data_IF_967613795258
#
_entry.id   IF_967613795258
#
_cell.length_a   1.000
_cell.length_b   1.000
_cell.length_c   1.000
_cell.angle_alpha   90.00
_cell.angle_beta   90.00
_cell.angle_gamma   90.00
#
_symmetry.space_group_name_H-M   'P 1'
#
loop_
_entity.id
_entity.type
_entity.pdbx_description
1 polymer ?
#
# COMPACT_ATOMS: atom_id res chain seq x y z
N UNK A 1 -13.89 -45.81 -88.61
CA UNK A 1 -12.33 -46.10 -88.09
C UNK A 1 -12.09 -45.32 -86.77
N UNK A 2 -11.64 -45.94 -86.04
CA UNK A 2 -10.43 -46.30 -85.33
C UNK A 2 -9.57 -45.24 -85.29
N UNK A 3 -9.43 -44.60 -84.07
CA UNK A 3 -7.87 -44.57 -83.22
C UNK A 3 -8.04 -44.27 -81.86
N UNK A 4 -6.96 -44.87 -80.80
CA UNK A 4 -7.79 -44.78 -79.67
C UNK A 4 -6.50 -43.64 -79.20
N UNK A 5 -7.19 -42.87 -78.13
CA UNK A 5 -6.10 -42.23 -77.32
C UNK A 5 -5.00 -42.58 -76.36
N UNK A 6 -3.83 -42.40 -76.55
CA UNK A 6 -3.98 -43.10 -75.40
C UNK A 6 -3.09 -41.36 -74.35
N UNK A 7 -3.75 -41.86 -73.53
CA UNK A 7 -3.37 -41.06 -72.23
C UNK A 7 -2.74 -41.07 -71.11
N UNK A 8 -1.42 -40.68 -71.61
CA UNK A 8 -0.36 -41.11 -70.88
C UNK A 8 -0.67 -40.11 -69.53
N UNK A 9 -0.71 -40.84 -68.43
CA UNK A 9 -0.77 -39.95 -67.49
C UNK A 9 0.66 -39.98 -66.77
N UNK A 10 0.98 -39.24 -66.84
CA UNK A 10 2.63 -38.63 -65.81
C UNK A 10 2.20 -38.19 -65.15
N UNK A 11 2.61 -39.48 -63.71
CA UNK A 11 2.30 -39.08 -62.42
C UNK A 11 3.52 -38.26 -62.04
N UNK A 12 3.60 -37.08 -61.91
CA UNK A 12 4.82 -35.99 -61.52
C UNK A 12 4.93 -36.81 -59.91
N UNK A 13 5.55 -37.64 -59.55
CA UNK A 13 6.32 -37.87 -58.20
C UNK A 13 6.78 -36.84 -58.03
N UNK A 14 6.25 -35.81 -57.13
CA UNK A 14 7.09 -34.61 -56.53
C UNK A 14 7.94 -35.12 -55.45
N UNK A 15 9.47 -35.45 -55.58
CA UNK A 15 10.04 -35.69 -54.34
C UNK A 15 9.92 -34.97 -53.31
N UNK A 16 9.01 -35.65 -52.33
CA UNK A 16 8.46 -35.07 -50.47
C UNK A 16 10.50 -35.42 -50.15
N UNK A 17 11.27 -34.24 -50.53
CA UNK A 17 12.18 -34.51 -49.79
C UNK A 17 11.76 -33.85 -48.35
N UNK A 18 11.42 -34.99 -47.99
CA UNK A 18 11.45 -34.56 -45.87
C UNK A 18 12.81 -34.12 -45.72
N UNK A 19 12.47 -32.56 -45.41
CA UNK A 19 13.63 -31.83 -44.58
C UNK A 19 14.25 -32.86 -43.55
N UNK A 20 14.90 -33.92 -43.92
CA UNK A 20 15.79 -34.90 -42.88
C UNK A 20 16.95 -33.71 -42.57
N UNK A 21 16.25 -33.07 -41.33
CA UNK A 21 17.14 -31.99 -40.82
C UNK A 21 18.17 -32.92 -40.52
N UNK A 22 19.39 -32.51 -40.58
CA UNK A 22 20.89 -33.61 -40.46
C UNK A 22 21.38 -32.95 -38.95
N UNK A 23 21.21 -34.46 -38.61
CA UNK A 23 21.83 -34.80 -36.91
C UNK A 23 22.65 -33.14 -36.81
N UNK A 24 23.48 -32.78 -37.65
CA UNK A 24 23.92 -31.36 -37.49
C UNK A 24 23.34 -30.46 -37.08
N UNK A 25 22.77 -30.08 -38.23
CA UNK A 25 21.71 -29.13 -37.92
C UNK A 25 20.73 -28.56 -36.72
N UNK A 26 20.26 -29.55 -36.63
CA UNK A 26 19.21 -29.85 -35.26
C UNK A 26 20.15 -29.65 -34.19
N UNK A 27 21.48 -30.17 -33.92
CA UNK A 27 22.46 -30.20 -32.63
C UNK A 27 22.60 -28.59 -32.98
N UNK A 28 23.19 -27.92 -33.52
CA UNK A 28 22.94 -26.20 -34.13
C UNK A 28 22.10 -25.49 -33.50
N UNK A 29 20.81 -25.99 -33.84
CA UNK A 29 19.51 -25.41 -33.97
C UNK A 29 19.43 -25.53 -32.34
N UNK A 30 19.25 -26.53 -31.96
CA UNK A 30 19.09 -26.57 -30.20
C UNK A 30 20.06 -26.05 -29.27
N UNK A 31 21.00 -26.20 -30.33
CA UNK A 31 22.47 -25.09 -29.20
C UNK A 31 22.59 -23.84 -29.03
N UNK A 32 22.03 -23.01 -30.28
CA UNK A 32 21.64 -22.25 -30.50
C UNK A 32 20.54 -21.33 -29.80
N UNK A 33 19.35 -22.75 -29.43
CA UNK A 33 18.23 -22.14 -28.88
C UNK A 33 18.20 -22.01 -27.22
N UNK A 34 19.52 -23.13 -27.09
CA UNK A 34 19.54 -23.06 -25.37
C UNK A 34 20.64 -21.25 -25.18
N UNK A 35 21.21 -21.37 -25.97
CA UNK A 35 21.77 -19.88 -26.00
C UNK A 35 21.25 -18.80 -25.35
N UNK A 36 20.44 -18.74 -26.54
CA UNK A 36 18.89 -17.60 -25.89
C UNK A 36 18.32 -17.58 -24.56
N UNK A 37 17.68 -19.17 -24.33
CA UNK A 37 17.48 -19.31 -23.27
C UNK A 37 17.83 -18.60 -22.01
N UNK A 38 19.49 -19.65 -21.55
CA UNK A 38 20.33 -19.23 -21.16
C UNK A 38 20.69 -17.88 -20.87
N UNK A 39 20.59 -17.46 -21.59
CA UNK A 39 20.97 -15.42 -21.70
C UNK A 39 19.60 -14.95 -21.46
N UNK A 40 18.12 -15.20 -21.84
CA UNK A 40 17.22 -14.76 -20.90
C UNK A 40 16.56 -15.30 -19.70
N UNK A 41 17.03 -16.52 -19.09
CA UNK A 41 17.33 -16.74 -17.91
C UNK A 41 18.48 -16.14 -16.60
N UNK A 42 19.12 -16.10 -17.21
CA UNK A 42 20.28 -14.93 -16.73
C UNK A 42 20.07 -13.31 -16.37
N UNK A 43 19.49 -12.84 -17.63
CA UNK A 43 18.83 -11.48 -17.62
C UNK A 43 17.66 -11.48 -16.55
N UNK A 44 16.76 -12.22 -17.00
CA UNK A 44 15.79 -12.38 -15.77
C UNK A 44 15.69 -12.60 -14.47
N UNK A 45 16.76 -13.70 -13.89
CA UNK A 45 17.42 -13.53 -12.34
C UNK A 45 17.86 -12.39 -12.11
N UNK A 46 19.12 -11.62 -12.74
CA UNK A 46 19.85 -10.70 -12.87
C UNK A 46 18.32 -9.41 -12.14
N UNK A 47 17.62 -9.08 -13.02
CA UNK A 47 16.34 -8.44 -12.82
C UNK A 47 15.42 -8.72 -11.79
N UNK A 48 15.32 -9.76 -11.24
CA UNK A 48 14.80 -10.39 -9.99
C UNK A 48 15.23 -10.04 -9.04
N UNK A 49 16.75 -10.30 -8.86
CA UNK A 49 17.98 -10.19 -7.71
C UNK A 49 17.77 -8.23 -7.52
N UNK A 50 17.57 -7.29 -8.73
CA UNK A 50 17.86 -5.98 -8.68
C UNK A 50 16.62 -5.37 -8.04
N UNK A 51 15.14 -6.53 -8.34
CA UNK A 51 14.24 -5.91 -7.71
C UNK A 51 14.15 -6.50 -6.31
N UNK A 52 14.23 -7.37 -5.99
CA UNK A 52 14.85 -7.85 -4.53
C UNK A 52 15.46 -6.71 -4.06
N UNK A 53 16.58 -6.49 -3.80
CA UNK A 53 17.17 -5.87 -3.93
C UNK A 53 16.71 -4.65 -3.25
N UNK A 54 16.11 -3.94 -4.47
CA UNK A 54 15.59 -2.70 -4.51
C UNK A 54 13.95 -2.39 -3.39
N UNK A 55 13.19 -3.15 -3.13
CA UNK A 55 11.92 -3.87 -2.28
C UNK A 55 12.65 -3.68 -0.89
N UNK A 56 14.01 -4.62 -0.58
CA UNK A 56 14.65 -4.59 0.81
C UNK A 56 14.91 -3.36 1.05
N UNK A 57 15.30 -1.91 0.17
CA UNK A 57 15.85 -1.09 0.93
C UNK A 57 14.57 -0.07 1.05
N UNK A 58 13.43 -0.64 0.00
CA UNK A 58 12.29 0.33 0.42
C UNK A 58 11.81 -0.20 1.85
N UNK A 59 11.59 -1.46 2.15
CA UNK A 59 11.09 -1.57 3.17
C UNK A 59 12.14 -1.39 4.90
N UNK A 60 13.48 -0.99 4.25
CA UNK A 60 14.40 -0.88 5.14
C UNK A 60 14.46 0.93 5.43
N UNK A 61 13.66 1.19 4.54
CA UNK A 61 13.55 2.91 4.54
C UNK A 61 12.39 3.10 5.30
N UNK A 62 11.31 2.64 4.98
CA UNK A 62 9.82 2.81 5.74
C UNK A 62 9.79 1.74 7.06
N UNK A 63 10.83 0.86 7.58
CA UNK A 63 10.86 0.64 8.70
C UNK A 63 11.09 1.94 9.84
N UNK A 64 12.59 2.17 9.23
CA UNK A 64 13.43 3.40 9.77
C UNK A 64 12.17 4.98 10.06
N UNK A 65 11.61 5.27 8.78
CA UNK A 65 10.90 5.64 9.00
C UNK A 65 9.17 5.90 10.31
N UNK A 66 9.09 4.74 10.21
CA UNK A 66 8.13 4.65 11.21
C UNK A 66 8.66 4.41 12.51
N UNK A 67 9.62 4.05 12.50
CA UNK A 67 10.81 4.06 13.87
C UNK A 67 10.89 5.05 14.56
N UNK A 68 11.40 6.13 13.50
CA UNK A 68 10.92 7.98 13.70
C UNK A 68 10.20 8.26 14.24
N UNK A 69 8.43 7.91 13.63
CA UNK A 69 7.58 8.41 14.00
C UNK A 69 7.09 7.72 15.53
N UNK A 70 7.33 6.74 15.58
CA UNK A 70 7.46 5.90 17.30
C UNK A 70 8.12 6.96 17.67
N UNK A 71 9.27 7.28 18.26
CA UNK A 71 10.41 7.94 18.61
C UNK A 71 9.86 9.01 19.22
N UNK A 72 9.88 10.00 18.00
CA UNK A 72 9.78 11.42 18.02
C UNK A 72 8.60 11.84 18.21
N UNK A 73 7.19 11.20 18.13
CA UNK A 73 5.93 11.69 17.96
C UNK A 73 5.08 10.45 18.93
N UNK A 74 5.48 9.80 19.43
CA UNK A 74 4.84 8.32 20.36
C UNK A 74 3.83 7.55 19.54
N UNK A 75 3.74 7.60 17.82
CA UNK A 75 2.95 7.00 17.10
C UNK A 75 2.98 5.71 17.64
N UNK A 76 2.00 4.87 17.34
CA UNK A 76 1.43 3.80 17.57
C UNK A 76 0.80 2.86 16.38
N UNK A 77 1.64 1.96 15.76
CA UNK A 77 1.37 1.06 14.33
C UNK A 77 0.31 -0.09 14.97
N UNK A 78 -0.79 -0.44 14.22
CA UNK A 78 -1.17 -1.84 14.66
C UNK A 78 -1.57 -1.83 13.37
N UNK A 79 -1.60 -3.36 12.72
CA UNK A 79 -2.23 -3.79 11.87
C UNK A 79 -3.79 -4.33 11.91
N UNK A 80 -4.46 -3.92 11.42
CA UNK A 80 -6.05 -3.83 11.32
C UNK A 80 -6.30 -5.17 10.55
N UNK A 81 -7.58 -5.20 9.89
CA UNK A 81 -8.26 -6.52 9.11
C UNK A 81 -8.11 -5.93 7.91
N UNK A 82 -8.18 -4.53 7.28
CA UNK A 82 -7.81 -3.74 6.04
C UNK A 82 -6.59 -2.96 5.76
N UNK A 83 -6.16 -2.96 6.84
CA UNK A 83 -4.85 -2.27 6.81
C UNK A 83 -4.09 -1.80 7.85
N UNK A 84 -3.70 -0.74 7.67
CA UNK A 84 -2.75 -0.12 9.03
C UNK A 84 -3.01 1.18 9.85
N UNK A 85 -3.55 0.69 11.12
CA UNK A 85 -4.02 1.75 11.83
C UNK A 85 -2.92 2.77 12.47
N UNK A 86 -2.86 3.73 12.45
CA UNK A 86 -1.69 5.02 13.06
C UNK A 86 -2.28 5.44 14.43
N UNK A 87 -1.89 5.38 15.48
CA UNK A 87 -2.52 5.67 16.70
C UNK A 87 -1.14 7.10 16.93
N UNK A 88 -1.56 8.44 16.77
CA UNK A 88 -0.65 9.44 16.94
C UNK A 88 -1.29 9.98 17.58
N UNK A 89 -0.11 11.05 18.86
CA UNK A 89 -1.31 11.57 19.71
C UNK A 89 -1.31 13.06 19.73
N UNK A 90 -2.03 13.15 18.20
CA UNK A 90 -2.72 14.16 18.13
C UNK A 90 -3.61 14.49 18.88
N UNK A 91 -3.58 15.14 19.60
CA UNK A 91 -4.45 15.29 21.46
C UNK A 91 -4.71 17.51 20.81
N UNK A 92 -6.00 17.08 21.41
CA UNK A 92 -6.99 18.66 21.44
C UNK A 92 -7.11 19.00 22.86
N UNK A 93 -7.38 20.46 23.02
CA UNK A 93 -7.74 21.19 24.23
C UNK A 93 -9.31 20.67 24.19
N UNK A 94 -9.61 20.71 25.62
CA UNK A 94 -11.22 20.72 26.25
C UNK A 94 -11.88 21.82 25.48
N UNK A 95 -12.78 20.89 24.65
CA UNK A 95 -13.76 21.93 23.81
C UNK A 95 -13.60 22.49 22.69
N UNK A 96 -12.06 22.20 22.21
CA UNK A 96 -11.44 22.76 21.24
C UNK A 96 -10.97 21.77 19.84
N UNK A 97 -11.38 22.17 18.64
CA UNK A 97 -11.11 21.51 17.42
C UNK A 97 -9.88 21.76 16.93
N UNK A 98 -9.55 22.76 16.88
CA UNK A 98 -8.33 23.35 16.37
C UNK A 98 -6.83 22.64 16.44
N UNK A 99 -6.28 22.25 15.24
CA UNK A 99 -4.66 21.37 15.43
C UNK A 99 -3.75 21.92 16.15
N UNK A 100 -3.39 21.86 17.28
CA UNK A 100 -2.34 22.86 17.64
C UNK A 100 -1.02 22.97 17.35
N UNK A 101 -0.12 23.67 17.52
CA UNK A 101 1.30 24.19 16.74
C UNK A 101 1.78 22.44 17.10
N UNK A 102 1.98 22.22 18.45
CA UNK A 102 2.85 20.97 18.83
C UNK A 102 2.29 19.60 18.01
N UNK A 103 1.45 19.47 16.95
CA UNK A 103 0.63 18.63 16.52
C UNK A 103 1.08 19.01 14.61
N UNK A 104 1.71 19.83 14.66
CA UNK A 104 1.86 19.92 13.33
C UNK A 104 2.82 19.46 12.59
N UNK A 105 3.66 19.40 13.46
CA UNK A 105 5.33 18.47 13.06
C UNK A 105 4.43 17.06 12.73
N UNK A 106 4.36 16.06 13.48
CA UNK A 106 4.15 15.05 13.54
C UNK A 106 2.66 14.77 12.18
N UNK A 107 1.77 15.81 11.88
CA UNK A 107 1.10 15.45 10.90
C UNK A 107 1.81 15.83 9.84
N UNK A 108 2.85 16.65 9.57
CA UNK A 108 3.66 16.42 8.59
C UNK A 108 4.79 15.41 7.95
N UNK A 109 5.03 14.84 9.16
CA UNK A 109 5.55 13.35 8.71
C UNK A 109 4.83 12.64 8.44
N UNK A 110 3.62 12.12 9.46
CA UNK A 110 2.28 11.45 8.56
C UNK A 110 2.11 11.80 7.57
N UNK A 111 2.10 12.88 7.00
CA UNK A 111 1.96 13.54 5.26
C UNK A 111 2.98 12.58 4.71
N UNK A 112 4.31 13.34 4.65
CA UNK A 112 5.35 12.57 3.56
C UNK A 112 5.62 11.00 3.75
N UNK A 113 5.10 10.29 4.79
CA UNK A 113 5.09 8.62 5.03
C UNK A 113 3.84 8.05 3.94
N UNK A 114 3.02 8.69 4.28
CA UNK A 114 1.80 8.66 3.63
C UNK A 114 1.67 8.85 1.98
N UNK A 115 2.42 9.66 1.44
CA UNK A 115 2.52 9.83 -0.28
C UNK A 115 3.66 8.99 -0.26
N UNK A 116 4.60 8.68 0.43
CA UNK A 116 5.45 7.97 -0.53
C UNK A 116 5.10 6.51 0.18
N UNK A 117 4.72 6.23 0.23
CA UNK A 117 4.60 4.74 0.62
C UNK A 117 2.93 3.88 0.52
N UNK A 118 1.99 4.87 0.79
CA UNK A 118 0.57 4.69 0.17
C UNK A 118 -0.34 5.33 -0.57
N UNK A 119 1.21 5.61 -1.58
CA UNK A 119 0.27 7.08 -2.75
C UNK A 119 -1.08 6.20 -3.31
N UNK A 120 -2.61 7.04 -3.29
CA UNK A 120 -3.25 6.51 -3.88
C UNK A 120 -4.30 6.03 -2.63
N UNK A 121 -4.04 5.59 -1.19
CA UNK A 121 -4.47 5.04 -0.24
C UNK A 121 -5.78 5.62 0.19
N UNK A 122 -7.21 5.18 0.51
CA UNK A 122 -7.76 5.73 1.01
C UNK A 122 -7.36 5.67 2.61
N UNK A 123 -7.57 6.68 3.32
CA UNK A 123 -7.23 7.50 4.67
C UNK A 123 -8.34 8.09 5.40
N UNK A 124 -8.61 7.03 6.12
CA UNK A 124 -10.02 7.60 7.22
C UNK A 124 -9.40 7.94 8.41
N UNK A 125 -9.55 9.64 8.47
CA UNK A 125 -9.38 10.58 9.65
C UNK A 125 -10.10 10.26 10.86
N UNK A 126 -10.12 9.38 11.66
CA UNK A 126 -11.18 8.97 12.91
C UNK A 126 -10.94 10.21 13.95
N UNK A 127 -11.94 10.70 14.18
CA UNK A 127 -11.69 11.60 15.66
C UNK A 127 -12.20 11.32 16.94
N UNK A 128 -11.69 11.72 18.12
CA UNK A 128 -12.94 11.52 19.36
C UNK A 128 -12.39 12.66 20.25
N UNK A 129 -13.84 12.23 21.52
CA UNK A 129 -14.01 13.59 22.14
C UNK A 129 -13.93 12.78 23.51
N UNK A 130 -13.98 13.30 24.70
CA UNK A 130 -13.79 12.85 25.98
C UNK A 130 -15.29 12.87 26.01
N UNK A 131 -15.53 12.21 27.37
CA UNK A 131 -17.22 12.28 27.70
C UNK A 131 -17.61 13.18 28.81
N UNK A 132 -16.97 14.25 28.31
CA UNK A 132 -17.97 15.83 28.71
C UNK A 132 -18.87 16.54 27.58
N UNK A 133 -20.04 15.93 28.16
CA UNK A 133 -20.91 17.24 27.43
C UNK A 133 -22.06 15.97 27.17
N UNK A 134 -22.65 16.10 25.63
CA UNK A 134 -23.76 15.71 25.63
C UNK A 134 -23.50 14.88 24.20
N UNK A 135 -23.81 13.81 23.85
CA UNK A 135 -23.12 12.67 23.24
C UNK A 135 -23.63 13.07 22.08
N UNK A 136 -24.52 13.99 21.31
CA UNK A 136 -24.35 14.65 20.08
C UNK A 136 -23.66 15.80 20.03
N UNK A 137 -22.99 16.44 21.05
CA UNK A 137 -22.04 17.18 20.91
C UNK A 137 -21.03 16.80 20.61
N UNK A 138 -20.62 15.71 21.35
CA UNK A 138 -19.44 14.79 21.01
C UNK A 138 -19.41 14.42 19.49
N UNK A 139 -20.34 14.00 19.10
CA UNK A 139 -20.19 13.48 18.09
C UNK A 139 -20.34 14.51 16.96
N UNK A 140 -20.52 15.81 16.96
CA UNK A 140 -20.33 17.11 16.35
C UNK A 140 -18.78 17.48 16.30
N UNK A 141 -18.41 17.49 17.75
CA UNK A 141 -16.83 18.14 18.25
C UNK A 141 -15.98 16.85 17.48
N UNK A 142 -15.72 15.56 17.38
CA UNK A 142 -14.51 14.98 17.03
C UNK A 142 -14.87 14.91 15.63
N UNK A 143 -15.84 14.92 14.97
CA UNK A 143 -15.86 15.22 13.12
C UNK A 143 -15.16 16.61 13.14
N UNK A 144 -15.64 17.52 13.41
CA UNK A 144 -15.09 19.11 13.48
C UNK A 144 -13.46 18.79 13.72
N UNK A 145 -12.83 17.91 14.74
CA UNK A 145 -11.33 17.50 14.89
C UNK A 145 -10.92 16.89 14.05
N UNK A 146 -11.58 16.03 13.28
CA UNK A 146 -11.10 14.95 12.08
C UNK A 146 -11.30 16.01 11.14
N UNK A 147 -12.12 17.24 10.47
CA UNK A 147 -12.41 17.62 9.40
C UNK A 147 -10.91 18.69 9.42
N UNK A 148 -10.87 19.41 10.57
CA UNK A 148 -9.59 20.03 10.36
C UNK A 148 -8.06 19.63 10.38
N UNK A 149 -8.04 18.34 11.03
CA UNK A 149 -6.91 17.80 10.50
C UNK A 149 -6.94 17.00 9.10
N UNK A 150 -7.63 16.34 8.29
CA UNK A 150 -8.35 16.73 7.45
C UNK A 150 -7.44 17.87 6.33
N UNK A 151 -8.32 18.82 6.94
CA UNK A 151 -8.01 20.37 6.21
C UNK A 151 -6.26 20.43 6.40
N UNK A 152 -5.75 20.35 7.60
CA UNK A 152 -4.14 20.35 7.33
C UNK A 152 -3.45 19.62 6.55
N UNK A 153 -3.46 18.05 6.75
CA UNK A 153 -2.90 17.35 5.93
C UNK A 153 -2.92 17.70 3.99
N UNK A 154 -4.75 18.07 3.88
CA UNK A 154 -4.52 18.14 2.59
C UNK A 154 -3.70 19.69 2.06
N UNK A 155 -3.04 20.51 3.42
CA UNK A 155 -2.20 21.68 2.87
C UNK A 155 -0.51 21.47 2.82
N UNK A 156 -0.60 19.77 3.25
CA UNK A 156 0.74 19.21 3.60
C UNK A 156 0.77 18.05 2.17
N UNK A 157 0.02 18.58 1.09
CA UNK A 157 -0.28 17.79 -0.18
C UNK A 157 -0.74 16.80 -0.14
N UNK A 158 -1.40 15.98 0.66
CA UNK A 158 -2.30 14.64 0.86
C UNK A 158 -3.74 14.93 -0.33
N UNK A 159 -4.48 14.35 -1.15
CA UNK A 159 -5.57 14.66 -2.00
C UNK A 159 -6.76 14.43 -0.93
N UNK A 160 -6.89 15.30 -1.04
CA UNK A 160 -8.36 15.37 -0.31
C UNK A 160 -9.64 14.76 -0.40
N UNK A 161 -9.39 13.78 -1.74
CA UNK A 161 -10.54 13.17 -2.14
C UNK A 161 -10.53 11.10 -1.41
N UNK A 162 -8.99 11.28 -1.54
CA UNK A 162 -8.55 10.08 -0.18
C UNK A 162 -8.86 9.73 0.85
N UNK A 163 -8.91 11.51 1.55
CA UNK A 163 -9.23 11.79 2.80
C UNK A 163 -10.43 11.44 2.93
N UNK A 164 -10.88 10.13 4.02
CA UNK A 164 -12.45 10.27 4.59
C UNK A 164 -12.45 10.72 6.03
N UNK A 165 -13.52 11.41 6.92
CA UNK A 165 -13.73 11.74 8.32
C UNK A 165 -14.94 10.65 8.96
N UNK A 166 -14.59 10.66 9.97
CA UNK A 166 -15.30 9.80 10.74
C UNK A 166 -15.23 10.53 12.26
N UNK A 167 -16.49 11.34 12.70
CA UNK A 167 -16.48 11.47 13.99
C UNK A 167 -16.91 10.44 14.55
N UNK A 168 -16.57 9.83 16.07
CA UNK A 168 -17.08 8.78 16.75
C UNK A 168 -17.46 9.28 18.49
N UNK A 169 -17.25 10.84 18.44
CA UNK A 169 -17.90 11.29 19.83
C UNK A 169 -17.17 10.57 21.35
N UNK A 170 -18.20 10.21 21.88
CA UNK A 170 -17.31 9.45 23.11
C UNK A 170 -16.96 8.34 22.85
N UNK A 171 -17.61 7.67 21.91
CA UNK A 171 -17.36 6.09 22.13
C UNK A 171 -15.86 5.48 21.93
N UNK A 172 -15.44 4.67 22.01
CA UNK A 172 -14.03 3.79 22.30
C UNK A 172 -13.03 4.76 22.94
N UNK A 173 -13.46 5.05 24.23
CA UNK A 173 -12.78 5.86 25.56
C UNK A 173 -11.03 4.85 25.48
N UNK A 174 -9.93 5.77 25.62
CA UNK A 174 -8.72 5.31 25.77
C UNK A 174 -8.36 5.13 27.23
N UNK A 175 -8.94 6.23 28.25
CA UNK A 175 -9.17 5.91 29.42
C UNK A 175 -11.29 6.49 29.94
N UNK A 176 -11.48 4.68 30.40
CA UNK A 176 -12.73 5.22 30.79
C UNK A 176 -12.87 5.94 31.69
N UNK A 177 -14.34 6.62 31.63
CA UNK A 177 -15.07 8.12 32.22
C UNK A 177 -14.00 9.52 32.37
N UNK A 178 -12.73 9.26 32.12
CA UNK A 178 -11.90 10.81 31.79
C UNK A 178 -12.37 11.80 31.16
N UNK A 179 -13.01 12.69 31.98
CA UNK A 179 -13.42 14.03 31.22
C UNK A 179 -12.59 15.42 31.40
N UNK A 180 -12.54 16.31 30.80
CA UNK A 180 -12.40 17.36 30.76
C UNK A 180 -11.01 17.52 31.81
N UNK A 181 -11.15 17.44 33.08
CA UNK A 181 -9.43 18.03 33.72
C UNK A 181 -9.13 16.78 34.31
N UNK A 182 -9.81 15.85 34.50
CA UNK A 182 -9.61 14.38 34.76
C UNK A 182 -8.07 13.91 34.07
N UNK A 183 -7.54 13.21 35.16
CA UNK A 183 -6.26 12.49 34.67
C UNK A 183 -6.37 11.80 33.37
N UNK A 184 -5.85 11.78 31.94
CA UNK A 184 -5.93 11.06 31.02
C UNK A 184 -7.30 10.82 30.38
N UNK A 185 -7.70 12.14 30.42
CA UNK A 185 -9.01 12.91 29.80
C UNK A 185 -8.27 13.46 27.75
N UNK A 186 -7.47 14.10 28.06
CA UNK A 186 -6.67 14.31 27.35
C UNK A 186 -6.19 13.25 25.88
N UNK A 187 -6.29 12.07 26.49
CA UNK A 187 -5.90 10.97 25.64
C UNK A 187 -7.13 10.38 24.44
N UNK A 188 -8.50 10.35 25.62
CA UNK A 188 -9.80 10.65 24.69
C UNK A 188 -10.18 11.91 23.62
N UNK A 189 -9.55 12.65 24.07
CA UNK A 189 -9.62 13.89 23.01
C UNK A 189 -8.67 13.61 21.61
N UNK A 190 -8.78 12.71 21.21
CA UNK A 190 -7.77 12.35 19.67
C UNK A 190 -8.43 12.38 18.48
N UNK A 191 -6.94 12.66 17.83
CA UNK A 191 -7.48 11.87 16.16
C UNK A 191 -6.60 10.56 16.07
N UNK A 192 -7.08 9.43 15.30
CA UNK A 192 -6.29 8.79 14.67
C UNK A 192 -6.67 8.26 13.26
N UNK A 193 -5.69 7.45 12.71
CA UNK A 193 -5.97 7.14 11.36
C UNK A 193 -5.38 5.96 10.85
N UNK A 194 -6.16 5.95 9.88
CA UNK A 194 -6.91 4.44 9.41
C UNK A 194 -6.42 4.61 7.95
N UNK A 195 -5.20 3.57 7.38
CA UNK A 195 -4.65 3.75 6.13
C UNK A 195 -5.50 2.61 5.91
N UNK A 196 -6.47 2.28 4.49
CA UNK A 196 -6.92 1.05 4.15
C UNK A 196 -5.87 1.08 2.63
N UNK A 197 -5.44 -0.24 2.82
CA UNK A 197 -4.65 -0.66 1.29
C UNK A 197 -5.31 -0.94 0.29
N UNK A 198 -5.52 0.03 -0.81
CA UNK A 198 -6.37 -0.61 -1.92
C UNK A 198 -5.61 -1.79 -2.41
N UNK A 199 -5.63 -2.96 -2.34
CA UNK A 199 -5.22 -4.00 -2.85
C UNK A 199 -4.18 -4.64 -2.68
N UNK A 200 -3.68 -4.27 -1.71
CA UNK A 200 -2.42 -5.45 -1.16
C UNK A 200 -2.90 -6.25 -0.03
N UNK A 201 -3.15 -7.56 -1.02
CA UNK A 201 -3.16 -8.25 -0.14
C UNK A 201 -2.37 -8.99 0.52
N UNK A 202 -2.32 -9.50 1.73
CA UNK A 202 -0.89 -9.50 2.81
C UNK A 202 0.13 -10.06 2.46
N UNK A 203 1.44 -9.98 1.51
CA UNK A 203 2.15 -10.90 1.17
C UNK A 203 3.39 -10.90 2.16
N UNK A 204 2.30 -12.20 3.15
CA UNK A 204 3.09 -12.59 4.17
C UNK A 204 4.46 -11.83 4.26
N UNK A 205 4.44 -10.95 5.50
CA UNK A 205 5.35 -10.52 6.16
C UNK A 205 4.48 -11.21 7.82
N UNK A 206 5.16 -11.80 7.87
CA UNK A 206 4.94 -12.18 9.40
C UNK A 206 5.88 -11.65 10.44
N UNK A 207 5.60 -10.36 10.89
CA UNK A 207 6.20 -9.41 11.52
C UNK A 207 6.33 -10.69 13.34
N UNK A 208 7.29 -10.77 13.15
CA UNK A 208 8.03 -11.57 14.43
C UNK A 208 7.44 -11.12 15.65
N UNK A 209 6.55 -11.21 16.40
CA UNK A 209 6.72 -11.05 18.11
C UNK A 209 7.77 -11.46 18.55
N UNK A 210 8.38 -10.43 19.66
CA UNK A 210 9.30 -10.67 20.26
C UNK A 210 9.10 -11.70 21.55
#
# INVERSE_FOLDING_TARGET
MRAPLRASVLLALAPVLGACATKGYVRKSVAAQAAITDSAFVAERAARAAGDSANAAAIAALRNDLETMRKDFGAKIAMVEDGLKFVMPVTFAFDDANVQEQNKAALTRFATVAQKYYPGSTITVEGFADPAGSANYNASLSRRRAENVRSFLTTQGLDGSTLKVVGYGESRQVVQGAKKDDTGAEQNRRVVFVIESAGMAPTGVALATP
#
